data_IF_097064116810
#
_entry.id   IF_097064116810
#
_cell.length_a   1.000
_cell.length_b   1.000
_cell.length_c   1.000
_cell.angle_alpha   90.00
_cell.angle_beta   90.00
_cell.angle_gamma   90.00
#
_symmetry.space_group_name_H-M   'P 1'
#
loop_
_entity.id
_entity.type
_entity.pdbx_description
1 polymer ?
#
# COMPACT_ATOMS: atom_id res chain seq x y z
N UNK A 1 -9.98 9.09 6.84
CA UNK A 1 -10.26 8.18 6.48
C UNK A 1 -10.18 6.82 6.10
N UNK A 2 -10.09 5.61 6.56
CA UNK A 2 -9.52 4.40 6.95
C UNK A 2 -10.15 3.35 5.98
N UNK A 3 -9.07 2.36 5.47
CA UNK A 3 -9.32 1.25 4.82
C UNK A 3 -9.54 -0.13 5.44
N UNK A 4 -9.76 -0.93 5.42
CA UNK A 4 -9.86 -2.45 6.04
C UNK A 4 -9.52 -3.57 4.46
N UNK A 5 -8.46 -4.35 4.88
CA UNK A 5 -8.52 -4.97 3.59
C UNK A 5 -8.78 -6.37 4.40
N UNK A 6 -9.69 -7.05 4.07
CA UNK A 6 -10.41 -8.54 4.44
C UNK A 6 -9.82 -9.72 4.02
N UNK A 7 -8.77 -11.06 4.29
CA UNK A 7 -8.37 -11.95 3.60
C UNK A 7 -9.86 -12.52 3.35
N UNK A 8 -10.11 -12.74 1.88
CA UNK A 8 -10.98 -13.80 1.51
C UNK A 8 -11.04 -15.36 1.74
N UNK A 9 -10.05 -15.47 2.54
CA UNK A 9 -10.11 -17.00 2.88
C UNK A 9 -10.46 -17.24 4.52
N UNK A 10 -10.38 -15.98 5.72
CA UNK A 10 -10.71 -15.74 6.87
C UNK A 10 -11.01 -14.72 7.33
N UNK A 11 -11.91 -14.19 7.47
CA UNK A 11 -12.73 -12.54 7.77
C UNK A 11 -11.33 -12.37 9.46
N UNK A 12 -10.82 -13.56 9.87
CA UNK A 12 -9.90 -13.18 11.26
C UNK A 12 -8.57 -12.19 10.49
N UNK A 13 -8.38 -12.31 9.25
CA UNK A 13 -6.81 -12.27 9.03
C UNK A 13 -7.28 -10.68 8.30
N UNK A 14 -6.86 -9.51 9.12
CA UNK A 14 -7.66 -8.43 8.66
C UNK A 14 -5.86 -7.45 8.54
N UNK A 15 -6.62 -6.70 7.50
CA UNK A 15 -5.20 -5.56 7.12
C UNK A 15 -6.09 -3.85 7.61
N UNK A 16 -5.48 -3.06 8.58
CA UNK A 16 -6.25 -1.91 8.62
C UNK A 16 -5.24 -0.71 8.48
N UNK A 17 -5.30 -0.03 7.50
CA UNK A 17 -5.14 1.27 6.73
C UNK A 17 -5.31 2.59 6.68
N UNK A 18 -4.64 3.32 7.39
CA UNK A 18 -5.17 4.62 6.84
C UNK A 18 -5.13 5.49 5.37
N UNK A 19 -5.71 6.51 4.98
CA UNK A 19 -6.05 6.83 3.38
C UNK A 19 -4.34 7.19 3.22
N UNK A 20 -3.34 8.07 3.87
CA UNK A 20 -2.50 8.28 3.91
C UNK A 20 -1.35 7.35 3.51
N UNK A 21 -1.36 6.20 3.90
CA UNK A 21 -0.51 5.43 3.75
C UNK A 21 -1.31 4.56 2.41
N UNK A 22 -2.71 4.18 2.29
CA UNK A 22 -3.56 3.37 1.46
C UNK A 22 -3.00 4.49 0.43
N UNK A 23 -3.09 5.32 -0.31
CA UNK A 23 -2.51 5.77 -1.35
C UNK A 23 -1.58 5.98 -1.85
N UNK A 24 -0.66 6.26 -0.87
CA UNK A 24 0.67 6.12 -1.74
C UNK A 24 1.16 4.55 -1.86
N UNK A 25 1.05 3.35 -1.30
CA UNK A 25 0.49 1.97 -1.64
C UNK A 25 0.04 1.94 -3.13
N UNK A 26 -1.54 2.58 -3.34
CA UNK A 26 -1.62 2.66 -4.60
C UNK A 26 -0.85 3.04 -5.64
N UNK A 27 -0.56 3.97 -5.40
CA UNK A 27 1.02 4.38 -6.34
C UNK A 27 1.91 3.45 -6.43
N UNK A 28 2.41 2.68 -5.40
CA UNK A 28 3.61 1.90 -5.87
C UNK A 28 3.17 0.79 -6.47
N UNK A 29 1.72 0.19 -6.88
CA UNK A 29 1.18 -1.33 -6.78
C UNK A 29 0.90 -0.64 -7.79
N UNK A 30 0.40 0.51 -8.69
CA UNK A 30 0.79 0.84 -9.86
C UNK A 30 1.55 1.02 -10.74
N UNK A 31 2.98 1.39 -9.97
CA UNK A 31 4.52 1.47 -10.94
C UNK A 31 5.03 -0.22 -10.98
N UNK A 32 4.21 -1.02 -10.66
CA UNK A 32 4.83 -2.33 -10.33
C UNK A 32 4.15 -3.15 -11.59
N UNK A 33 2.79 -1.74 -12.24
CA UNK A 33 1.76 -2.74 -13.81
C UNK A 33 1.41 -4.36 -13.39
N UNK A 34 1.11 -4.59 -12.13
CA UNK A 34 0.59 -6.04 -11.47
C UNK A 34 -1.32 -6.04 -11.72
N UNK A 35 -1.96 -4.85 -11.27
CA UNK A 35 -2.96 -4.45 -11.63
C UNK A 35 -2.90 -3.38 -12.17
N UNK A 36 -3.94 -3.63 -13.26
CA UNK A 36 -4.29 -2.70 -14.71
C UNK A 36 -4.32 -1.45 -13.53
N UNK A 37 -4.25 -0.21 -14.45
CA UNK A 37 -4.75 1.49 -13.87
C UNK A 37 -6.50 1.44 -13.46
N UNK A 38 -7.24 0.90 -14.11
CA UNK A 38 -8.55 0.94 -13.98
C UNK A 38 -8.83 0.77 -12.33
N UNK A 39 -8.73 -0.95 -12.33
CA UNK A 39 -8.65 -1.59 -11.07
C UNK A 39 -7.85 -0.99 -9.74
N UNK A 40 -6.70 -0.20 -10.28
CA UNK A 40 -6.27 0.47 -8.88
C UNK A 40 -6.78 1.52 -8.56
N UNK A 41 -7.65 2.14 -9.62
CA UNK A 41 -8.40 3.17 -9.62
C UNK A 41 -9.64 2.74 -8.72
N UNK A 42 -9.90 1.94 -8.88
CA UNK A 42 -11.03 1.17 -8.43
C UNK A 42 -10.79 0.52 -6.83
N UNK A 43 -9.75 0.07 -6.54
CA UNK A 43 -9.24 -0.07 -5.05
C UNK A 43 -9.01 1.20 -3.99
N UNK A 44 -8.97 2.67 -4.50
CA UNK A 44 -9.14 3.68 -4.11
C UNK A 44 -10.68 3.99 -3.64
N UNK A 45 -11.39 3.59 -4.23
CA UNK A 45 -12.72 3.69 -3.65
C UNK A 45 -13.09 2.59 -1.96
N UNK A 46 -13.88 3.38 -1.15
CA UNK A 46 -13.81 3.25 0.01
C UNK A 46 -15.49 2.34 0.27
N UNK A 47 -15.16 1.31 1.13
CA UNK A 47 -16.70 0.28 1.03
C UNK A 47 -17.14 0.03 -0.47
N UNK A 48 -16.23 -0.18 -1.45
CA UNK A 48 -16.36 -0.48 -2.56
C UNK A 48 -16.56 -2.14 -2.93
N UNK A 49 -15.82 -3.13 -1.61
CA UNK A 49 -15.69 -4.22 -1.71
C UNK A 49 -14.86 -4.95 -2.81
N UNK A 50 -13.65 -3.87 -3.77
CA UNK A 50 -13.27 -4.45 -4.42
C UNK A 50 -12.16 -5.61 -4.57
N UNK A 51 -12.00 -6.88 -4.99
CA UNK A 51 -11.38 -7.63 -5.07
C UNK A 51 -10.08 -7.98 -5.75
N UNK A 52 -9.04 -8.00 -4.71
CA UNK A 52 -7.66 -8.80 -5.52
C UNK A 52 -7.77 -10.18 -5.18
N UNK A 53 -7.27 -11.04 -5.77
CA UNK A 53 -7.18 -12.62 -5.88
C UNK A 53 -5.79 -12.84 -5.76
N UNK A 54 -5.68 -14.28 -5.01
CA UNK A 54 -4.71 -14.60 -4.28
C UNK A 54 -3.12 -14.66 -5.14
N UNK A 55 -3.65 -15.35 -6.18
CA UNK A 55 -2.03 -14.72 -7.64
C UNK A 55 -1.65 -13.35 -7.67
N UNK A 56 -2.19 -12.12 -7.77
CA UNK A 56 -2.22 -11.22 -8.02
C UNK A 56 -2.05 -10.27 -6.42
N UNK A 57 -2.66 -11.11 -5.30
CA UNK A 57 -2.13 -10.59 -3.76
C UNK A 57 -0.65 -10.80 -3.24
N UNK A 58 -0.52 -11.94 -4.06
CA UNK A 58 1.09 -12.78 -3.67
C UNK A 58 2.49 -12.05 -4.72
N UNK A 59 1.50 -11.96 -5.70
CA UNK A 59 2.78 -11.08 -6.95
C UNK A 59 2.94 -10.01 -6.41
N UNK A 60 2.17 -8.98 -5.79
CA UNK A 60 2.23 -7.42 -4.96
C UNK A 60 3.14 -8.06 -3.67
N UNK A 61 2.73 -8.97 -3.27
CA UNK A 61 3.67 -9.23 -1.60
C UNK A 61 4.69 -9.63 -2.16
N UNK A 62 5.07 -10.39 -3.06
CA UNK A 62 6.91 -11.00 -3.61
C UNK A 62 7.72 -10.08 -4.25
N UNK A 63 6.62 -9.09 -5.03
CA UNK A 63 7.54 -7.73 -6.06
C UNK A 63 7.64 -6.87 -4.49
N UNK A 64 7.14 -6.39 -3.57
CA UNK A 64 7.47 -5.72 -2.92
C UNK A 64 8.63 -5.96 -1.96
N UNK A 65 8.55 -7.38 -1.95
CA UNK A 65 9.95 -7.70 -0.79
C UNK A 65 10.76 -8.14 -1.46
N UNK A 66 11.18 -8.61 -3.06
CA UNK A 66 11.97 -8.62 -3.80
C UNK A 66 12.95 -7.27 -4.46
N UNK A 67 11.89 -6.57 -4.13
CA UNK A 67 12.29 -5.64 -5.46
C UNK A 67 12.54 -4.15 -4.84
N UNK A 68 10.95 -3.68 -4.08
CA UNK A 68 10.97 -2.55 -3.50
C UNK A 68 11.26 -2.71 -1.91
N UNK A 69 11.38 -3.36 -1.13
CA UNK A 69 11.92 -3.30 -0.19
C UNK A 69 14.01 -2.67 -0.20
N UNK A 70 14.10 -4.20 -1.05
CA UNK A 70 15.90 -3.88 -1.36
C UNK A 70 15.98 -2.45 -1.98
N UNK A 71 15.66 -2.33 -2.77
CA UNK A 71 15.80 -1.00 -3.13
C UNK A 71 15.55 0.57 -2.73
N UNK A 72 14.25 0.76 -1.47
CA UNK A 72 13.95 1.09 -0.85
C UNK A 72 15.38 1.32 0.51
N UNK A 73 15.87 0.41 0.90
CA UNK A 73 16.62 0.19 2.43
C UNK A 73 16.03 0.33 3.50
N UNK A 74 16.73 -0.12 4.56
CA UNK A 74 15.75 -0.04 5.99
C UNK A 74 15.72 1.18 6.64
N UNK A 75 14.38 1.52 7.29
CA UNK A 75 14.31 2.72 8.14
C UNK A 75 13.63 3.76 7.18
N UNK A 76 13.98 3.67 5.61
CA UNK A 76 13.57 4.44 5.02
C UNK A 76 11.92 4.47 4.57
N UNK A 77 11.28 5.43 4.31
CA UNK A 77 10.20 6.02 3.51
C UNK A 77 10.03 6.42 2.10
N UNK A 78 8.85 6.02 1.39
CA UNK A 78 8.38 6.47 0.12
C UNK A 78 6.80 7.33 -0.12
N UNK A 79 7.55 8.22 -0.91
CA UNK A 79 6.32 9.22 -1.20
C UNK A 79 5.50 8.29 -2.27
N UNK A 80 3.80 8.75 -2.10
CA UNK A 80 3.07 8.57 -3.53
C UNK A 80 4.00 8.88 -4.92
N UNK A 81 4.96 10.55 -4.83
CA UNK A 81 5.40 10.33 -6.08
C UNK A 81 6.80 9.24 -6.30
N UNK A 82 6.77 8.48 -5.41
CA UNK A 82 8.19 7.63 -5.44
C UNK A 82 9.35 7.85 -5.07
N UNK A 83 9.24 9.48 -4.66
CA UNK A 83 11.05 9.82 -4.11
C UNK A 83 11.12 9.32 -2.52
N UNK A 84 11.99 8.77 -2.11
CA UNK A 84 12.41 8.17 -1.06
C UNK A 84 12.97 9.34 -0.15
N UNK A 85 12.74 8.95 1.19
CA UNK A 85 13.26 9.76 2.15
C UNK A 85 13.75 9.23 3.33
N UNK A 86 14.69 9.30 4.42
CA UNK A 86 15.30 8.54 5.13
C UNK A 86 14.64 9.57 6.67
N UNK A 87 14.23 10.57 6.53
CA UNK A 87 13.78 11.32 7.56
C UNK A 87 12.08 10.81 7.87
N UNK A 88 12.22 10.53 9.44
CA UNK A 88 11.15 9.78 10.23
C UNK A 88 9.86 10.54 10.13
N UNK A 89 8.74 9.92 10.09
CA UNK A 89 7.07 10.39 10.20
C UNK A 89 6.95 10.88 11.35
N UNK A 90 7.17 12.70 11.75
CA UNK A 90 6.74 13.31 12.81
C UNK A 90 5.48 13.90 12.99
N UNK A 91 4.71 13.45 12.23
CA UNK A 91 3.14 13.38 11.91
C UNK A 91 2.96 15.61 11.43
N UNK A 92 3.97 16.03 10.73
CA UNK A 92 3.52 17.00 9.94
C UNK A 92 3.07 17.15 9.20
N UNK A 93 1.60 17.89 9.10
CA UNK A 93 1.03 18.07 8.17
C UNK A 93 1.11 19.18 7.16
N UNK A 94 1.75 18.72 5.89
CA UNK A 94 1.59 19.80 5.00
C UNK A 94 0.28 20.25 4.07
N UNK A 95 0.23 21.51 4.56
CA UNK A 95 -1.21 22.14 3.95
C UNK A 95 -1.10 22.46 2.51
N UNK A 96 0.13 23.51 2.55
CA UNK A 96 0.41 23.86 1.08
C UNK A 96 0.19 22.91 0.08
N UNK A 97 -0.66 23.10 -1.21
CA UNK A 97 -0.95 22.44 -2.47
C UNK A 97 0.69 21.63 -3.26
N UNK A 98 1.42 22.62 -3.22
CA UNK A 98 2.79 22.10 -3.61
C UNK A 98 3.25 20.98 -2.82
N UNK A 99 3.34 20.60 -1.98
CA UNK A 99 3.89 20.08 -0.74
C UNK A 99 2.66 18.71 -0.30
N UNK A 100 1.49 18.96 -0.37
CA UNK A 100 0.33 17.97 -0.05
C UNK A 100 0.84 16.79 -0.41
N UNK A 101 1.38 16.44 -1.18
CA UNK A 101 2.15 14.77 -1.72
C UNK A 101 3.02 14.43 -0.76
N UNK A 102 3.76 15.11 0.18
CA UNK A 102 4.61 14.61 0.95
C UNK A 102 3.85 13.85 1.99
N UNK A 103 2.70 14.05 2.59
CA UNK A 103 1.18 13.74 3.63
C UNK A 103 1.28 11.94 3.05
N UNK A 104 1.26 12.12 2.19
CA UNK A 104 1.16 10.18 1.22
C UNK A 104 2.51 9.32 1.15
N UNK A 105 2.50 8.71 2.44
CA UNK A 105 3.91 7.84 2.34
C UNK A 105 3.93 6.35 2.90
N UNK A 106 4.65 5.67 2.58
CA UNK A 106 4.97 4.17 3.53
C UNK A 106 6.12 3.79 3.83
N UNK A 107 6.34 3.63 4.87
CA UNK A 107 7.74 3.07 5.31
C UNK A 107 7.86 1.64 4.64
N UNK A 108 9.33 1.16 5.24
CA UNK A 108 10.02 -0.15 4.82
C UNK A 108 9.26 -1.25 5.85
N UNK A 109 9.23 -1.28 6.84
CA UNK A 109 8.37 -1.63 7.81
C UNK A 109 6.98 -1.82 7.40
N UNK A 110 6.15 -0.78 6.84
CA UNK A 110 4.92 -0.99 6.78
C UNK A 110 4.74 -1.56 5.45
N UNK A 111 5.79 -1.09 4.15
CA UNK A 111 5.60 -2.60 2.86
C UNK A 111 5.99 -3.84 3.48
N UNK A 112 6.52 -3.96 4.27
CA UNK A 112 6.62 -5.15 4.67
C UNK A 112 5.58 -6.24 5.54
N UNK A 113 4.87 -5.31 6.45
CA UNK A 113 3.59 -6.01 7.16
C UNK A 113 2.82 -6.00 6.14
N UNK A 114 2.90 -5.43 5.07
CA UNK A 114 1.34 -4.99 3.78
C UNK A 114 1.45 -6.64 2.90
N UNK A 115 2.99 -6.76 2.41
CA UNK A 115 3.58 -7.69 1.92
C UNK A 115 3.31 -8.87 2.64
N UNK A 116 3.26 -8.96 3.66
CA UNK A 116 3.25 -10.60 4.72
C UNK A 116 1.95 -10.84 4.63
N UNK A 117 0.94 -9.92 5.13
CA UNK A 117 -0.08 -9.76 4.25
C UNK A 117 -1.16 -10.42 3.06
N UNK A 118 -0.39 -9.59 2.15
CA UNK A 118 -0.50 -10.17 1.14
C UNK A 118 -0.35 -11.80 0.41
N UNK A 119 1.45 -12.15 0.78
CA UNK A 119 1.48 -13.63 1.17
C UNK A 119 0.55 -14.63 1.71
N UNK A 120 0.14 -13.99 2.86
CA UNK A 120 -0.41 -15.33 3.51
C UNK A 120 -2.41 -15.43 3.38
N UNK A 121 -2.46 -14.04 2.53
CA UNK A 121 -4.31 -13.73 2.23
C UNK A 121 -4.52 -15.06 1.17
N UNK A 122 -5.83 -15.47 1.22
CA UNK A 122 -6.27 -16.03 -0.39
C UNK A 122 -6.81 -15.06 -1.50
N UNK A 123 -5.97 -13.87 -1.36
CA UNK A 123 -6.36 -12.91 -2.04
C UNK A 123 -7.59 -11.63 -0.86
N UNK A 124 -7.88 -10.36 -1.00
CA UNK A 124 -8.60 -9.55 -0.14
C UNK A 124 -9.68 -9.13 -0.78
N UNK A 125 -10.51 -8.28 0.39
CA UNK A 125 -11.51 -7.34 -0.17
C UNK A 125 -11.10 -6.24 0.33
N UNK A 126 -11.32 -5.43 -0.60
CA UNK A 126 -11.27 -3.68 0.10
C UNK A 126 -12.05 -3.16 0.71
N UNK A 127 -12.71 -2.28 1.61
CA UNK A 127 -13.83 -1.64 2.30
C UNK A 127 -12.86 -0.58 3.19
#
# INVERSE_FOLDING_TARGET
MSFKLIDTGSEYNEFDVNIWKWTAALELIKRLDIIGDSRVREMSRNAAGIKVDAEEAHLIGRTIIETVIPSLGPGRRIFADGTVTDKPDDGTFYGDPSEQWKNYSVSTEWLRDFADFCLRSNGFRIF
#
